data_IF_525901107343
#
_entry.id   IF_525901107343
#
_cell.length_a   1.000
_cell.length_b   1.000
_cell.length_c   1.000
_cell.angle_alpha   90.00
_cell.angle_beta   90.00
_cell.angle_gamma   90.00
#
_symmetry.space_group_name_H-M   'P 1'
#
loop_
_entity.id
_entity.type
_entity.pdbx_description
1 polymer ?
#
# COMPACT_ATOMS: atom_id res chain seq x y z
N UNK A 1 6.85 -40.55 24.79
CA UNK A 1 6.28 -39.25 25.93
C UNK A 1 7.47 -38.32 25.19
N UNK A 2 8.10 -37.83 24.15
CA UNK A 2 8.94 -36.90 23.80
C UNK A 2 8.21 -36.47 22.80
N UNK A 3 7.14 -35.72 22.96
CA UNK A 3 6.94 -35.06 21.22
C UNK A 3 6.40 -33.46 21.58
N UNK A 4 6.34 -33.24 22.97
CA UNK A 4 6.83 -32.17 23.30
C UNK A 4 6.92 -30.79 22.76
N UNK A 5 8.23 -31.54 21.96
CA UNK A 5 9.26 -30.06 21.32
C UNK A 5 8.48 -29.44 20.23
N UNK A 6 7.50 -30.45 19.29
CA UNK A 6 6.95 -30.00 18.14
C UNK A 6 5.74 -28.76 17.89
N UNK A 7 5.92 -28.11 19.12
CA UNK A 7 4.42 -27.56 18.78
C UNK A 7 4.81 -26.13 19.14
N UNK A 8 5.97 -25.77 19.66
CA UNK A 8 6.25 -24.45 19.85
C UNK A 8 6.99 -23.19 18.38
N UNK A 9 7.44 -24.44 17.54
CA UNK A 9 8.03 -23.55 16.48
C UNK A 9 6.71 -22.70 15.40
N UNK A 10 5.46 -23.21 15.69
CA UNK A 10 4.59 -22.49 14.58
C UNK A 10 4.26 -21.32 15.18
N UNK A 11 4.25 -21.39 16.71
CA UNK A 11 3.52 -20.23 17.50
C UNK A 11 4.76 -19.05 16.98
N UNK A 12 6.27 -19.12 16.82
CA UNK A 12 6.98 -18.23 16.65
C UNK A 12 6.62 -17.42 15.18
N UNK A 13 6.29 -18.13 14.22
CA UNK A 13 6.12 -17.90 13.39
C UNK A 13 4.78 -16.63 13.08
N UNK A 14 4.35 -16.97 13.40
CA UNK A 14 2.35 -16.24 13.59
C UNK A 14 3.14 -14.50 14.05
N UNK A 15 3.91 -14.85 15.43
CA UNK A 15 4.43 -13.36 15.77
C UNK A 15 5.40 -12.85 15.13
N UNK A 16 6.12 -13.31 14.51
CA UNK A 16 6.97 -12.20 13.88
C UNK A 16 6.61 -11.60 12.25
N UNK A 17 5.28 -12.48 12.05
CA UNK A 17 4.29 -11.81 11.29
C UNK A 17 3.00 -10.67 11.35
N UNK A 18 3.13 -10.57 12.56
CA UNK A 18 2.28 -9.92 13.53
C UNK A 18 3.08 -8.38 13.83
N UNK A 19 4.24 -8.96 13.82
CA UNK A 19 5.12 -7.76 14.49
C UNK A 19 5.64 -7.13 13.22
N UNK A 20 5.62 -7.36 12.06
CA UNK A 20 5.93 -7.12 10.70
C UNK A 20 5.14 -6.06 10.48
N UNK A 21 3.37 -6.38 10.70
CA UNK A 21 2.50 -6.07 10.35
C UNK A 21 2.39 -4.54 10.91
N UNK A 22 2.77 -4.56 11.99
CA UNK A 22 2.54 -3.23 12.58
C UNK A 22 3.57 -2.30 12.28
N UNK A 23 4.41 -2.73 11.76
CA UNK A 23 5.71 -1.58 11.55
C UNK A 23 5.32 -0.38 10.52
N UNK A 24 5.82 0.50 10.88
CA UNK A 24 5.69 1.92 9.39
C UNK A 24 6.44 1.79 8.41
N UNK A 25 5.29 1.54 7.15
CA UNK A 25 5.54 1.95 5.84
C UNK A 25 6.64 3.21 5.71
N UNK A 26 7.93 2.74 5.12
CA UNK A 26 8.52 3.43 4.83
C UNK A 26 8.98 3.80 3.15
N UNK A 27 9.80 4.57 2.97
CA UNK A 27 10.75 4.73 1.21
C UNK A 27 11.48 3.74 1.34
N UNK A 28 11.01 2.41 0.56
CA UNK A 28 11.69 1.67 -0.22
C UNK A 28 10.84 0.61 0.21
N UNK A 29 10.08 0.18 1.30
CA UNK A 29 9.51 -0.88 1.83
C UNK A 29 8.60 -1.46 0.59
N UNK A 30 8.30 -2.67 0.57
CA UNK A 30 7.23 -3.46 0.00
C UNK A 30 5.50 -2.99 0.54
N UNK A 31 4.70 -2.79 -0.45
CA UNK A 31 3.58 -2.61 -0.42
C UNK A 31 2.77 -3.50 -1.11
N UNK A 32 1.96 -4.74 -0.40
CA UNK A 32 1.38 -5.46 -0.97
C UNK A 32 -0.23 -5.16 -0.78
N UNK A 33 -0.98 -5.83 -1.88
CA UNK A 33 -2.91 -5.49 -1.67
C UNK A 33 -3.27 -5.56 -3.32
N UNK A 34 -4.59 -5.97 -2.89
CA UNK A 34 -5.45 -5.52 -4.17
C UNK A 34 -5.38 -4.21 -5.41
N UNK A 35 -4.89 -4.37 -6.66
CA UNK A 35 -4.83 -2.97 -7.33
C UNK A 35 -6.47 -2.78 -7.86
N UNK A 36 -7.01 -1.54 -7.80
CA UNK A 36 -8.07 -0.83 -8.33
C UNK A 36 -7.91 0.19 -9.28
N UNK A 37 -9.11 0.41 -9.96
CA UNK A 37 -9.05 1.36 -10.95
C UNK A 37 -10.46 2.42 -9.98
N UNK A 38 -9.59 3.62 -9.47
CA UNK A 38 -10.62 4.66 -8.91
C UNK A 38 -11.26 6.23 -9.44
N UNK A 39 -12.49 6.13 -9.86
CA UNK A 39 -13.10 7.01 -10.75
C UNK A 39 -13.78 8.15 -9.52
N UNK A 40 -12.69 9.05 -9.52
CA UNK A 40 -13.83 10.45 -8.36
C UNK A 40 -13.64 11.70 -9.58
N UNK A 41 -13.82 12.71 -8.71
CA UNK A 41 -14.01 14.31 -9.55
C UNK A 41 -13.42 15.16 -8.42
N UNK A 42 -12.56 15.66 -8.18
CA UNK A 42 -11.94 16.94 -8.19
C UNK A 42 -12.99 17.97 -7.78
N UNK A 43 -12.98 18.65 -6.14
CA UNK A 43 -13.79 19.45 -6.28
C UNK A 43 -13.89 20.98 -7.20
N UNK A 44 -13.05 20.81 -8.39
CA UNK A 44 -13.18 21.57 -9.40
C UNK A 44 -13.72 21.42 -10.34
N UNK A 45 -14.42 19.66 -10.38
CA UNK A 45 -15.02 19.30 -11.82
C UNK A 45 -14.53 18.56 -12.28
N UNK A 46 -13.12 18.30 -12.23
CA UNK A 46 -12.31 17.65 -12.96
C UNK A 46 -12.20 16.11 -12.91
N UNK A 47 -12.75 15.25 -13.63
CA UNK A 47 -12.70 13.83 -13.41
C UNK A 47 -10.98 13.32 -13.15
N UNK A 48 -10.98 12.46 -12.50
CA UNK A 48 -10.32 12.04 -11.58
C UNK A 48 -10.32 10.25 -11.87
N UNK A 49 -9.07 9.87 -12.27
CA UNK A 49 -8.84 8.34 -12.43
C UNK A 49 -7.72 7.82 -12.10
N UNK A 50 -7.64 6.63 -10.83
CA UNK A 50 -6.30 6.56 -10.09
C UNK A 50 -6.12 5.46 -9.82
N UNK A 51 -5.08 4.77 -10.00
CA UNK A 51 -4.77 3.20 -9.73
C UNK A 51 -4.62 3.18 -8.02
N UNK A 52 -5.03 2.34 -7.77
CA UNK A 52 -5.12 2.51 -6.39
C UNK A 52 -4.87 0.91 -5.58
N UNK A 53 -3.71 0.61 -4.62
CA UNK A 53 -3.80 -0.25 -4.25
C UNK A 53 -4.58 -0.02 -2.30
N UNK A 54 -5.26 -1.36 -2.49
CA UNK A 54 -5.83 -1.14 -1.31
C UNK A 54 -5.34 -2.78 -0.46
N UNK A 55 -4.85 -2.26 0.66
CA UNK A 55 -3.80 -3.49 1.57
C UNK A 55 -4.68 -3.78 2.71
N UNK A 56 -4.35 -4.63 3.77
CA UNK A 56 -3.96 -4.06 5.06
C UNK A 56 -4.15 -3.05 6.03
N UNK A 57 -4.37 -2.58 7.08
CA UNK A 57 -3.64 -1.24 7.47
C UNK A 57 -2.49 -1.25 7.74
N UNK A 58 -1.15 0.03 7.02
CA UNK A 58 -0.13 -0.06 7.09
C UNK A 58 0.17 1.32 8.18
N UNK A 59 0.57 1.65 9.14
CA UNK A 59 0.92 2.81 9.63
C UNK A 59 1.99 3.70 9.05
N UNK A 60 1.87 4.76 8.82
CA UNK A 60 2.89 6.25 8.67
C UNK A 60 3.80 6.66 9.84
N UNK A 61 4.97 6.78 9.33
CA UNK A 61 5.83 7.86 9.84
C UNK A 61 5.04 9.04 10.93
N UNK A 62 5.34 8.80 12.05
CA UNK A 62 4.75 9.71 12.83
C UNK A 62 4.94 11.15 12.93
N UNK A 63 5.73 11.58 12.07
CA UNK A 63 6.42 12.80 11.60
C UNK A 63 5.54 13.62 10.80
N UNK A 64 4.26 12.80 10.43
CA UNK A 64 3.64 13.71 8.73
C UNK A 64 2.38 13.64 9.28
N UNK A 65 1.88 15.01 9.13
CA UNK A 65 0.75 15.52 9.73
C UNK A 65 -0.31 14.96 9.80
N UNK A 66 -0.73 14.78 7.97
CA UNK A 66 -1.62 14.60 6.76
C UNK A 66 -1.97 13.28 7.58
N UNK A 67 -1.44 12.50 8.37
CA UNK A 67 -1.30 10.93 8.75
C UNK A 67 -2.81 10.60 9.70
N UNK A 68 -3.41 9.49 9.30
CA UNK A 68 -4.37 9.22 10.31
C UNK A 68 -3.45 7.96 11.41
N UNK A 69 -2.86 8.47 12.35
CA UNK A 69 -2.07 7.30 13.14
C UNK A 69 -2.79 6.53 14.04
N UNK A 70 -3.83 6.37 14.04
CA UNK A 70 -4.64 5.48 14.98
C UNK A 70 -5.05 4.15 14.09
N UNK A 71 -5.71 4.41 12.81
CA UNK A 71 -6.03 3.42 12.15
C UNK A 71 -5.52 2.78 10.82
N UNK A 72 -3.88 3.74 10.92
CA UNK A 72 -3.49 3.06 9.67
C UNK A 72 -4.15 3.45 8.18
N UNK A 73 -3.18 3.41 6.98
CA UNK A 73 -3.52 3.63 5.82
C UNK A 73 -4.13 1.99 4.87
N UNK A 74 -5.18 2.35 4.39
CA UNK A 74 -5.47 1.45 3.50
C UNK A 74 -5.46 1.26 2.45
N UNK A 75 -5.40 2.61 1.90
CA UNK A 75 -5.71 2.81 0.26
C UNK A 75 -4.15 3.89 -0.35
N UNK A 76 -3.70 2.95 -1.34
CA UNK A 76 -2.64 3.58 -1.48
C UNK A 76 -2.34 4.03 -3.33
N UNK A 77 -2.21 5.47 -3.96
CA UNK A 77 -2.66 5.59 -4.72
C UNK A 77 -1.25 5.89 -5.67
N UNK A 78 -0.83 4.98 -6.91
CA UNK A 78 -0.28 4.81 -7.89
C UNK A 78 0.10 5.68 -8.37
N UNK A 79 0.96 6.45 -8.54
CA UNK A 79 0.76 7.61 -9.87
C UNK A 79 1.03 6.99 -11.18
N UNK A 80 0.48 7.69 -11.99
CA UNK A 80 0.87 7.42 -13.68
C UNK A 80 0.76 8.56 -14.54
N UNK A 81 2.50 8.88 -14.36
CA UNK A 81 2.68 10.05 -14.90
C UNK A 81 2.81 9.81 -16.36
N UNK A 82 3.13 8.37 -16.78
CA UNK A 82 3.46 7.94 -17.95
C UNK A 82 2.32 7.15 -18.51
N UNK A 83 2.26 6.95 -19.98
CA UNK A 83 1.06 5.42 -20.62
C UNK A 83 1.73 4.47 -20.70
N UNK A 84 3.05 4.18 -20.49
CA UNK A 84 4.01 3.28 -20.38
C UNK A 84 3.72 2.87 -18.78
N UNK A 85 3.22 3.06 -17.50
CA UNK A 85 2.90 3.22 -15.77
C UNK A 85 1.74 2.61 -16.27
N UNK A 86 0.92 3.48 -16.99
CA UNK A 86 -0.71 2.61 -17.06
C UNK A 86 -0.50 1.91 -17.71
N UNK A 87 -0.06 1.14 -18.61
CA UNK A 87 -0.05 -0.22 -19.56
C UNK A 87 0.84 -1.03 -18.62
N UNK A 88 1.36 -0.25 -17.73
CA UNK A 88 2.25 -2.23 -16.51
C UNK A 88 1.11 -2.35 -16.05
N UNK A 89 0.27 -1.47 -15.26
CA UNK A 89 -1.05 -1.89 -14.07
C UNK A 89 -2.21 -2.18 -14.89
N UNK A 90 -2.62 -1.69 -16.00
CA UNK A 90 -3.49 -2.02 -16.55
C UNK A 90 -4.02 -4.03 -16.53
N UNK A 91 -3.44 -4.79 -17.06
CA UNK A 91 -3.12 -5.92 -16.82
C UNK A 91 -3.65 -6.66 -15.81
N UNK A 92 -3.10 -5.94 -14.43
CA UNK A 92 -2.77 -6.35 -13.34
C UNK A 92 -4.22 -5.68 -12.40
N UNK A 93 -4.79 -5.15 -12.75
CA UNK A 93 -6.49 -5.03 -12.40
C UNK A 93 -7.02 -6.14 -11.49
N UNK A 94 -7.98 -5.92 -10.29
CA UNK A 94 -8.40 -7.06 -9.82
C UNK A 94 -7.53 -7.79 -8.78
N UNK A 95 -6.15 -7.56 -9.43
CA UNK A 95 -5.14 -8.84 -8.67
C UNK A 95 -4.24 -8.40 -7.41
N UNK A 96 -4.21 -9.30 -6.51
CA UNK A 96 -3.23 -9.32 -5.39
C UNK A 96 -2.07 -8.76 -5.99
N UNK A 97 -0.91 -7.64 -6.12
CA UNK A 97 0.11 -7.13 -6.38
C UNK A 97 0.95 -6.41 -5.14
N UNK A 98 2.50 -6.78 -5.48
CA UNK A 98 3.70 -6.28 -4.55
C UNK A 98 4.23 -5.16 -5.74
N UNK A 99 3.94 -4.14 -4.80
CA UNK A 99 4.91 -3.26 -5.50
C UNK A 99 6.21 -2.75 -4.55
N UNK A 100 7.51 -1.82 -4.40
CA UNK A 100 8.12 -1.40 -3.94
C UNK A 100 7.79 0.15 -4.18
N UNK A 101 7.54 0.63 -2.78
CA UNK A 101 6.75 2.10 -2.63
C UNK A 101 8.47 2.96 -2.94
N UNK A 102 8.79 3.28 -3.94
CA UNK A 102 10.42 3.99 -3.77
C UNK A 102 9.51 5.84 -3.29
N UNK A 103 8.97 5.92 -3.37
CA UNK A 103 8.47 7.77 -2.65
C UNK A 103 6.86 6.87 -1.99
N UNK A 104 6.74 7.89 -0.98
CA UNK A 104 5.09 7.84 -0.45
C UNK A 104 5.30 9.00 0.55
N UNK A 105 3.59 8.97 0.73
CA UNK A 105 3.40 10.70 1.74
C UNK A 105 2.27 10.56 1.75
N UNK A 106 1.44 10.99 3.17
CA UNK A 106 0.08 11.09 3.44
C UNK A 106 -0.61 11.93 2.08
N UNK A 107 -1.80 11.58 1.59
CA UNK A 107 -2.61 12.57 0.72
C UNK A 107 -2.22 13.85 1.48
N UNK A 108 -2.25 14.93 0.75
CA UNK A 108 -2.21 15.99 1.34
C UNK A 108 -3.32 17.38 0.32
N UNK A 109 -3.47 17.20 -0.55
CA UNK A 109 -4.79 16.83 -1.77
C UNK A 109 -5.74 16.43 -2.37
N UNK A 110 -6.83 16.79 -3.02
CA UNK A 110 -7.81 16.07 -3.61
C UNK A 110 -7.57 15.84 -4.75
N UNK A 111 -6.30 16.05 -4.99
CA UNK A 111 -5.42 15.30 -6.15
C UNK A 111 -5.32 14.06 -5.99
N UNK A 112 -4.43 13.57 -4.79
CA UNK A 112 -4.12 12.78 -4.17
C UNK A 112 -5.61 11.41 -3.87
N UNK A 113 -5.42 10.28 -4.86
CA UNK A 113 -7.30 9.23 -4.76
C UNK A 113 -6.69 8.41 -3.96
N UNK A 114 -6.99 8.64 -2.47
CA UNK A 114 -6.34 7.57 -1.48
C UNK A 114 -5.74 8.27 0.00
N UNK A 115 -5.77 7.38 0.86
CA UNK A 115 -5.04 7.74 1.87
C UNK A 115 -3.52 8.31 1.73
N UNK A 116 -2.78 7.24 1.02
CA UNK A 116 -1.33 7.51 0.96
C UNK A 116 -0.82 7.71 -0.60
N UNK A 117 -0.21 9.00 -1.00
CA UNK A 117 0.29 8.92 -2.43
C UNK A 117 1.25 8.76 -2.75
N UNK A 118 1.76 7.42 -3.68
CA UNK A 118 2.81 6.53 -4.35
C UNK A 118 3.05 7.09 -5.12
N UNK A 119 4.06 8.33 -5.59
CA UNK A 119 4.68 8.98 -6.32
C UNK A 119 5.13 8.09 -7.28
N UNK A 120 6.30 7.27 -6.61
CA UNK A 120 7.31 6.71 -7.33
C UNK A 120 7.32 4.98 -6.75
N UNK A 121 6.95 4.17 -7.81
CA UNK A 121 6.85 2.75 -7.14
C UNK A 121 7.50 1.66 -8.41
N UNK A 122 7.75 0.25 -8.25
CA UNK A 122 8.31 -0.76 -8.99
C UNK A 122 7.37 -1.80 -9.10
N UNK A 123 6.94 -2.58 -9.57
CA UNK A 123 6.15 -3.77 -9.45
C UNK A 123 7.44 -4.69 -9.44
N UNK A 124 6.97 -5.49 -8.17
CA UNK A 124 7.29 -6.55 -8.02
C UNK A 124 7.11 -8.09 -8.72
N UNK A 125 7.82 -8.67 -9.16
CA UNK A 125 7.80 -10.21 -9.83
C UNK A 125 7.38 -11.10 -8.31
N UNK A 126 5.81 -12.06 -8.30
CA UNK A 126 5.74 -13.23 -7.97
C UNK A 126 6.80 -14.22 -7.76
#
# INVERSE_FOLDING_TARGET
>A
MRFVGLVVAGWIALLIGAAQAQQPIREGDTLTGTLRLVTTRHPNGTKLVAYQIVSEPRMMPAHDDFCDYDKGATTFHLFTMTDAAKKQLKPLLGKQISVKAVALFCSETAWHVGDVAVPQWTVLPK
#
